data_IF_656364207667
#
_entry.id   IF_656364207667
#
_cell.length_a   1.000
_cell.length_b   1.000
_cell.length_c   1.000
_cell.angle_alpha   90.00
_cell.angle_beta   90.00
_cell.angle_gamma   90.00
#
_symmetry.space_group_name_H-M   'P 1'
#
loop_
_entity.id
_entity.type
_entity.pdbx_description
1 polymer ?
#
# COMPACT_ATOMS: atom_id res chain seq x y z
N UNK A 1 -3.90 30.21 -1.87
CA UNK A 1 -4.67 29.50 -1.01
C UNK A 1 -3.99 27.84 -1.57
N UNK A 2 -4.02 26.99 -1.18
CA UNK A 2 -2.80 25.88 -0.89
C UNK A 2 -3.57 24.76 -1.39
N UNK A 3 -3.41 23.74 -2.56
CA UNK A 3 -4.45 22.98 -2.80
C UNK A 3 -3.44 22.09 -3.91
N UNK A 4 -4.26 20.42 -4.09
CA UNK A 4 -3.38 19.94 -5.05
C UNK A 4 -3.22 20.27 -6.49
N UNK A 5 -3.83 21.47 -6.91
CA UNK A 5 -4.08 21.89 -8.21
C UNK A 5 -3.70 23.17 -8.07
N UNK A 6 -3.05 24.15 -6.99
CA UNK A 6 -2.58 25.33 -7.16
C UNK A 6 -1.38 25.21 -6.34
N UNK A 7 -1.40 25.96 -5.23
CA UNK A 7 -0.21 25.48 -4.43
C UNK A 7 -0.16 24.10 -3.80
N UNK A 8 1.09 23.39 -4.16
CA UNK A 8 1.37 22.01 -3.71
C UNK A 8 1.78 21.73 -2.59
N UNK A 9 1.36 20.81 -1.63
CA UNK A 9 1.74 20.90 -0.07
C UNK A 9 2.04 19.31 0.06
N UNK A 10 3.00 18.51 -0.99
CA UNK A 10 2.91 17.30 -1.15
C UNK A 10 3.26 17.15 0.38
N UNK A 11 3.02 15.34 0.97
CA UNK A 11 3.74 14.84 1.96
C UNK A 11 4.26 13.53 1.93
N UNK A 12 5.74 14.09 1.05
CA UNK A 12 6.87 13.38 0.20
C UNK A 12 7.36 12.36 0.98
N UNK A 13 7.46 12.94 2.87
CA UNK A 13 7.74 11.84 3.73
C UNK A 13 6.80 11.03 3.69
N UNK A 14 5.40 10.96 3.75
CA UNK A 14 4.64 10.35 4.30
C UNK A 14 4.83 9.45 2.80
N UNK A 15 4.82 9.57 1.99
CA UNK A 15 4.96 9.09 0.70
C UNK A 15 6.13 7.97 0.92
N UNK A 16 7.27 8.59 0.99
CA UNK A 16 8.50 7.73 1.23
C UNK A 16 8.22 6.10 2.14
N UNK A 17 7.88 6.52 3.39
CA UNK A 17 7.37 5.43 4.56
C UNK A 17 6.71 4.43 3.85
N UNK A 18 5.50 4.92 3.23
CA UNK A 18 4.41 4.40 2.70
C UNK A 18 5.16 3.21 1.33
N UNK A 19 6.16 3.69 0.44
CA UNK A 19 6.66 3.17 -0.43
C UNK A 19 7.86 2.14 -0.15
N UNK A 20 8.08 1.95 1.30
CA UNK A 20 8.89 1.34 1.69
C UNK A 20 8.33 0.12 2.65
N UNK A 21 7.37 0.25 3.42
CA UNK A 21 6.74 -0.39 4.17
C UNK A 21 5.78 -1.21 2.95
N UNK A 22 5.41 -0.65 1.62
CA UNK A 22 5.02 -1.47 0.82
C UNK A 22 5.71 -2.56 0.07
N UNK A 23 6.98 -2.12 0.07
CA UNK A 23 8.36 -2.83 -0.54
C UNK A 23 8.77 -3.56 -0.05
N UNK A 24 8.52 -3.68 1.76
CA UNK A 24 9.29 -4.31 2.66
C UNK A 24 9.45 -6.02 2.31
N UNK A 25 8.40 -6.66 1.98
CA UNK A 25 8.21 -8.33 1.72
C UNK A 25 9.29 -8.47 0.84
N UNK A 26 10.31 -9.28 1.23
CA UNK A 26 11.22 -10.28 0.59
C UNK A 26 12.73 -9.32 0.09
N UNK A 27 12.15 -7.73 0.52
CA UNK A 27 13.36 -7.09 0.24
C UNK A 27 14.19 -7.09 1.63
N UNK A 28 13.40 -5.50 2.18
CA UNK A 28 14.10 -5.41 3.62
C UNK A 28 13.15 -6.68 4.74
N UNK A 29 12.36 -7.36 4.56
CA UNK A 29 11.86 -8.15 5.68
C UNK A 29 11.87 -9.47 4.65
N UNK A 30 12.74 -10.27 5.17
CA UNK A 30 12.82 -11.61 3.82
C UNK A 30 11.86 -12.67 3.56
N UNK A 31 11.29 -12.56 5.56
CA UNK A 31 9.80 -14.05 5.91
C UNK A 31 8.96 -13.24 5.98
N UNK A 32 8.72 -12.21 5.58
CA UNK A 32 7.79 -11.31 5.35
C UNK A 32 7.04 -12.28 4.10
N UNK A 33 5.17 -12.52 3.81
CA UNK A 33 5.08 -12.23 2.66
C UNK A 33 3.83 -11.44 2.04
N UNK A 34 3.62 -10.21 3.25
CA UNK A 34 2.79 -9.54 3.08
C UNK A 34 3.43 -8.17 3.27
N UNK A 35 3.02 -6.84 3.47
CA UNK A 35 3.27 -5.72 3.95
C UNK A 35 2.52 -5.66 5.09
N UNK A 36 2.99 -4.45 6.24
CA UNK A 36 2.82 -3.92 7.92
C UNK A 36 0.77 -3.93 7.48
N UNK A 37 0.52 -3.46 6.07
CA UNK A 37 -0.75 -3.07 6.28
C UNK A 37 -1.12 -2.91 4.95
N UNK A 38 -2.61 -3.29 4.70
CA UNK A 38 -3.04 -3.30 3.26
C UNK A 38 -2.98 -1.32 2.53
N UNK A 39 -3.43 -0.75 3.60
CA UNK A 39 -3.32 0.76 3.52
C UNK A 39 -2.16 1.38 2.85
N UNK A 40 -0.42 0.50 2.42
CA UNK A 40 0.60 0.66 2.40
C UNK A 40 0.40 0.71 0.85
N UNK A 41 -0.52 0.75 -0.23
CA UNK A 41 -0.98 0.97 -1.17
C UNK A 41 -0.17 -0.62 -2.53
N UNK A 42 0.65 -2.03 -1.97
CA UNK A 42 0.83 -2.55 -2.54
C UNK A 42 -0.40 -3.25 -3.32
N UNK A 43 -1.72 -3.48 -3.06
CA UNK A 43 -2.91 -4.38 -3.89
C UNK A 43 -3.91 -3.79 -3.05
N UNK A 44 -4.94 -2.55 -4.03
CA UNK A 44 -6.34 -3.11 -3.33
C UNK A 44 -6.64 -3.83 -3.47
N UNK A 45 -6.90 -4.85 -2.39
CA UNK A 45 -7.46 -6.52 -2.10
C UNK A 45 -9.05 -5.83 -2.37
N UNK A 46 -9.76 -5.81 -3.70
CA UNK A 46 -11.26 -5.99 -4.02
C UNK A 46 -11.58 -6.42 -3.05
N UNK A 47 -12.75 -6.62 -2.69
CA UNK A 47 -13.58 -7.25 -1.73
C UNK A 47 -13.57 -8.07 -2.78
N UNK A 48 -14.23 -8.25 -3.73
CA UNK A 48 -14.41 -9.08 -5.05
C UNK A 48 -13.26 -10.64 -4.83
N UNK A 49 -12.01 -9.87 -5.03
CA UNK A 49 -11.33 -10.97 -5.18
C UNK A 49 -10.48 -12.19 -3.45
N UNK A 50 -11.42 -11.27 -2.64
CA UNK A 50 -11.21 -12.14 -0.79
C UNK A 50 -12.66 -13.21 -1.47
N UNK A 51 -13.95 -12.68 -2.20
CA UNK A 51 -14.81 -13.49 -1.96
C UNK A 51 -14.44 -14.66 -3.14
N UNK A 52 -13.85 -14.62 -4.32
CA UNK A 52 -13.74 -15.41 -5.15
C UNK A 52 -12.55 -16.30 -4.49
N UNK A 53 -12.11 -16.02 -3.63
CA UNK A 53 -11.15 -17.25 -2.86
C UNK A 53 -11.59 -17.95 -1.91
N UNK A 54 -12.73 -17.83 -1.14
CA UNK A 54 -13.50 -18.55 -0.31
C UNK A 54 -14.73 -18.95 -1.28
N UNK A 55 -14.64 -19.02 -2.37
CA UNK A 55 -15.67 -19.68 -3.17
C UNK A 55 -15.08 -20.84 -4.03
N UNK A 56 -13.48 -21.42 -4.25
CA UNK A 56 -12.42 -22.03 -4.25
C UNK A 56 -12.26 -23.15 -3.45
N UNK A 57 -12.45 -22.87 -2.03
CA UNK A 57 -12.23 -23.82 -1.14
C UNK A 57 -13.43 -23.89 -0.36
#
# INVERSE_FOLDING_TARGET
>A
MFSDTAIQLQPIFAQWVQNTHALAPGITAPGATASTSLTWGVKAVSIYFFLRYKETH
#
